data_IF_993629803177
#
_entry.id   IF_993629803177
#
_cell.length_a   1.000
_cell.length_b   1.000
_cell.length_c   1.000
_cell.angle_alpha   90.00
_cell.angle_beta   90.00
_cell.angle_gamma   90.00
#
_symmetry.space_group_name_H-M   'P 1'
#
loop_
_entity.id
_entity.type
_entity.pdbx_description
1 polymer ?
#
# COMPACT_ATOMS: atom_id res chain seq x y z
N UNK A 1 -7.69 -9.34 -24.50
CA UNK A 1 -7.78 -8.67 -23.78
C UNK A 1 -7.89 -7.24 -24.48
N UNK A 2 -8.68 -6.31 -24.80
CA UNK A 2 -8.77 -4.93 -25.39
C UNK A 2 -8.31 -3.87 -24.91
N UNK A 3 -7.99 -2.63 -24.97
CA UNK A 3 -7.37 -1.58 -24.14
C UNK A 3 -8.35 -1.36 -23.63
N UNK A 4 -10.12 -1.17 -24.00
CA UNK A 4 -10.87 -0.99 -22.87
C UNK A 4 -11.22 -1.55 -22.00
N UNK A 5 -11.13 -3.25 -22.09
CA UNK A 5 -11.10 -4.20 -20.95
C UNK A 5 -9.54 -3.92 -19.87
N UNK A 6 -8.40 -3.76 -20.10
CA UNK A 6 -7.36 -3.17 -19.94
C UNK A 6 -7.82 -1.87 -19.05
N UNK A 7 -8.48 -0.73 -19.58
CA UNK A 7 -8.38 0.52 -18.94
C UNK A 7 -9.50 0.60 -17.35
N UNK A 8 -10.36 -0.33 -18.05
CA UNK A 8 -11.52 -0.83 -17.15
C UNK A 8 -11.18 -1.30 -15.84
N UNK A 9 -10.41 -2.72 -16.11
CA UNK A 9 -10.03 -4.10 -15.46
C UNK A 9 -8.80 -2.15 -14.24
N UNK A 10 -8.36 -1.81 -14.62
CA UNK A 10 -7.01 -1.20 -13.78
C UNK A 10 -7.99 0.41 -13.01
N UNK A 11 -8.83 0.85 -13.41
CA UNK A 11 -9.70 2.26 -12.75
C UNK A 11 -10.24 1.22 -12.11
N UNK A 12 -10.89 -0.05 -12.13
CA UNK A 12 -11.46 -1.41 -10.97
C UNK A 12 -10.86 -1.10 -10.25
N UNK A 13 -9.24 -1.88 -9.90
CA UNK A 13 -8.24 -1.98 -9.41
C UNK A 13 -7.53 -1.09 -8.35
N UNK A 14 -7.68 0.16 -8.80
CA UNK A 14 -7.41 1.18 -8.31
C UNK A 14 -8.37 1.61 -7.71
N UNK A 15 -10.02 2.04 -7.59
CA UNK A 15 -10.67 2.17 -6.89
C UNK A 15 -11.01 1.57 -5.68
N UNK A 16 -10.68 0.14 -5.98
CA UNK A 16 -11.07 -1.13 -4.91
C UNK A 16 -9.51 -0.83 -4.15
N UNK A 17 -8.39 -0.86 -4.37
CA UNK A 17 -7.38 -0.46 -3.92
C UNK A 17 -7.54 0.70 -2.97
N UNK A 18 -7.69 2.00 -3.91
CA UNK A 18 -8.64 2.91 -2.80
C UNK A 18 -9.00 3.32 -1.69
N UNK A 19 -10.06 2.88 -1.75
CA UNK A 19 -11.52 2.18 -0.91
C UNK A 19 -11.19 1.50 0.54
N UNK A 20 -10.15 0.32 0.53
CA UNK A 20 -9.44 -0.01 1.17
C UNK A 20 -8.37 0.62 2.03
N UNK A 21 -7.84 1.76 1.40
CA UNK A 21 -6.62 2.21 1.71
C UNK A 21 -7.27 3.56 2.40
N UNK A 22 -8.26 3.78 2.18
CA UNK A 22 -9.36 4.63 2.63
C UNK A 22 -9.81 3.96 3.79
N UNK A 23 -10.03 3.33 4.50
CA UNK A 23 -10.59 2.68 5.78
C UNK A 23 -9.28 2.43 6.47
N UNK A 24 -8.51 2.10 5.94
CA UNK A 24 -7.22 1.72 6.88
C UNK A 24 -6.72 3.22 7.15
N UNK A 25 -6.47 3.90 6.30
CA UNK A 25 -5.73 5.72 6.69
C UNK A 25 -6.68 6.37 7.84
N UNK A 26 -8.13 5.87 7.23
CA UNK A 26 -9.14 6.75 8.52
C UNK A 26 -8.70 5.91 9.93
N UNK A 27 -8.71 4.64 10.01
CA UNK A 27 -8.62 3.98 10.94
C UNK A 27 -7.11 4.24 11.82
N UNK A 28 -6.34 4.31 11.30
CA UNK A 28 -5.41 4.64 11.60
C UNK A 28 -4.91 5.92 12.43
N UNK A 29 -5.09 7.09 11.36
CA UNK A 29 -5.39 8.40 11.81
C UNK A 29 -6.17 9.19 12.90
N UNK A 30 -7.63 8.29 12.84
CA UNK A 30 -8.63 8.83 13.86
C UNK A 30 -9.35 7.53 14.93
N UNK A 31 -8.77 6.45 15.15
CA UNK A 31 -9.08 5.08 16.18
C UNK A 31 -7.55 5.06 16.62
N UNK A 32 -6.73 5.21 15.96
CA UNK A 32 -5.47 4.79 16.64
C UNK A 32 -4.25 5.63 16.88
N UNK A 33 -4.16 6.65 16.61
CA UNK A 33 -3.30 7.51 16.51
C UNK A 33 -3.23 8.53 18.13
N UNK A 34 -2.69 8.87 18.62
CA UNK A 34 -2.57 9.82 19.66
C UNK A 34 -2.69 10.75 19.37
N UNK A 35 -3.78 11.82 20.01
CA UNK A 35 -3.72 13.20 19.92
C UNK A 35 -2.68 14.13 19.51
N UNK A 36 -3.01 15.38 19.40
CA UNK A 36 -1.97 16.26 19.03
C UNK A 36 -2.08 16.77 20.44
N UNK A 37 0.14 16.86 20.30
CA UNK A 37 0.25 17.30 21.53
C UNK A 37 0.09 18.73 21.41
N UNK A 38 -0.01 19.76 22.77
CA UNK A 38 -0.46 21.19 23.17
C UNK A 38 0.86 22.10 22.43
N UNK A 39 2.08 21.75 22.61
CA UNK A 39 3.45 21.98 22.38
C UNK A 39 3.36 21.97 21.01
N UNK A 40 3.67 23.53 20.61
CA UNK A 40 3.75 24.04 19.10
C UNK A 40 5.20 22.91 18.39
N UNK A 41 6.14 22.75 18.89
CA UNK A 41 7.39 22.55 18.04
C UNK A 41 7.02 20.46 18.03
N UNK A 42 6.15 19.96 19.03
CA UNK A 42 5.85 18.17 18.91
C UNK A 42 4.76 18.93 18.03
N UNK A 43 3.59 19.39 18.00
CA UNK A 43 2.89 19.66 16.99
C UNK A 43 3.29 19.62 15.59
N UNK A 44 4.29 20.41 15.29
CA UNK A 44 4.55 20.39 13.99
C UNK A 44 5.34 19.40 13.56
N UNK A 45 6.09 18.46 14.43
CA UNK A 45 6.67 16.95 13.88
C UNK A 45 5.39 16.02 13.80
N UNK A 46 4.57 16.14 14.43
CA UNK A 46 3.53 15.00 14.57
C UNK A 46 2.65 15.12 13.17
N UNK A 47 2.41 16.80 12.92
CA UNK A 47 1.78 16.74 11.56
C UNK A 47 2.20 16.64 10.31
N UNK A 48 3.45 16.81 10.63
CA UNK A 48 4.59 16.13 9.15
C UNK A 48 4.57 14.95 9.25
N UNK A 49 4.71 14.07 10.09
CA UNK A 49 4.43 13.09 10.21
C UNK A 49 3.48 11.83 9.72
N UNK A 50 2.23 12.73 10.24
CA UNK A 50 0.91 12.12 9.72
C UNK A 50 0.98 12.82 8.05
N UNK A 51 1.29 13.58 7.44
CA UNK A 51 1.12 13.99 6.23
C UNK A 51 2.16 13.00 5.21
N UNK A 52 3.07 12.82 5.93
CA UNK A 52 4.18 12.13 5.25
C UNK A 52 3.45 10.23 4.95
N UNK A 53 2.98 9.89 5.89
CA UNK A 53 2.28 8.59 6.02
C UNK A 53 1.03 8.62 5.00
N UNK A 54 0.48 9.82 5.12
CA UNK A 54 -0.69 9.55 3.66
C UNK A 54 0.17 9.86 2.38
N UNK A 55 1.01 10.62 2.19
CA UNK A 55 1.84 10.50 1.22
C UNK A 55 2.20 9.46 0.19
N UNK A 56 2.90 8.57 1.39
CA UNK A 56 3.40 7.47 0.99
C UNK A 56 2.42 6.37 0.84
N UNK A 57 1.74 6.13 1.35
CA UNK A 57 0.87 5.68 1.35
C UNK A 57 -0.35 5.57 0.18
N UNK A 58 -0.79 6.69 -0.66
CA UNK A 58 -1.10 7.05 -1.26
C UNK A 58 -0.41 7.14 -2.84
N UNK A 59 1.21 6.86 -2.75
CA UNK A 59 2.05 6.71 -3.87
C UNK A 59 2.10 5.59 -4.12
N UNK A 60 1.73 4.38 -3.06
CA UNK A 60 1.68 3.16 -3.56
C UNK A 60 0.51 2.34 -4.29
N UNK A 61 -0.95 3.25 -4.04
CA UNK A 61 -1.84 2.61 -4.87
C UNK A 61 -2.07 2.46 -6.05
N UNK A 62 -1.23 3.64 -7.21
CA UNK A 62 -1.06 3.04 -8.67
C UNK A 62 -0.43 1.68 -8.67
N UNK A 63 0.05 1.58 -8.20
CA UNK A 63 1.58 0.34 -8.14
C UNK A 63 0.51 -1.15 -8.15
N UNK A 64 -0.02 -0.89 -6.87
CA UNK A 64 -0.98 -2.22 -6.50
C UNK A 64 -2.19 -2.31 -7.67
N UNK A 65 -2.89 -1.47 -8.13
CA UNK A 65 -3.43 -1.77 -9.65
C UNK A 65 -3.02 -1.97 -10.32
N UNK A 66 -1.75 -1.56 -11.19
CA UNK A 66 -0.72 -2.02 -11.97
C UNK A 66 -0.32 -3.52 -11.89
N UNK A 67 0.63 -4.18 -10.53
CA UNK A 67 0.49 -5.32 -10.48
C UNK A 67 -0.59 -5.92 -10.77
N UNK A 68 -1.71 -6.17 -10.17
CA UNK A 68 -3.53 -6.47 -10.40
C UNK A 68 -3.65 -6.64 -11.95
N UNK A 69 -3.64 -5.70 -12.50
CA UNK A 69 -3.86 -5.40 -13.80
C UNK A 69 -2.72 -6.30 -14.67
N UNK A 70 -0.96 -6.28 -14.63
CA UNK A 70 -0.64 -7.45 -14.77
C UNK A 70 -0.78 -8.51 -14.43
N UNK A 71 -1.26 -9.12 -13.56
CA UNK A 71 -1.38 -9.93 -12.95
C UNK A 71 -2.83 -11.12 -14.26
N UNK A 72 -3.77 -10.34 -14.09
CA UNK A 72 -4.85 -10.79 -14.85
C UNK A 72 -4.19 -10.69 -16.62
N UNK A 73 -3.62 -10.12 -17.21
CA UNK A 73 -3.02 -9.49 -18.42
C UNK A 73 -2.35 -10.59 -18.77
N UNK A 74 -1.28 -10.93 -17.82
CA UNK A 74 -0.80 -12.23 -18.03
C UNK A 74 -1.28 -13.54 -18.06
N UNK A 75 -2.50 -13.67 -17.42
CA UNK A 75 -3.64 -14.98 -17.17
C UNK A 75 -3.30 -15.81 -15.87
N UNK A 76 -2.49 -15.18 -14.94
CA UNK A 76 -2.19 -15.79 -13.71
C UNK A 76 -3.23 -15.59 -12.63
N UNK A 77 -4.19 -14.88 -12.94
CA UNK A 77 -5.61 -15.03 -12.21
C UNK A 77 -6.50 -14.34 -13.01
N UNK A 78 -7.44 -14.53 -12.65
CA UNK A 78 -9.01 -13.75 -13.32
C UNK A 78 -9.17 -12.26 -13.51
N UNK A 79 -9.72 -11.66 -13.81
CA UNK A 79 -10.08 -10.27 -14.02
C UNK A 79 -10.68 -9.76 -12.52
N UNK A 80 -11.50 -10.70 -11.67
CA UNK A 80 -12.20 -10.38 -10.73
C UNK A 80 -11.12 -10.51 -9.43
N UNK A 81 -10.32 -11.82 -9.47
CA UNK A 81 -9.42 -12.22 -8.60
C UNK A 81 -8.12 -10.70 -8.61
N UNK A 82 -7.59 -10.27 -9.84
CA UNK A 82 -7.32 -8.97 -9.80
C UNK A 82 -7.46 -7.94 -8.88
N UNK A 83 -9.15 -7.84 -9.50
CA UNK A 83 -10.06 -6.38 -8.55
C UNK A 83 -9.63 -6.43 -6.63
N UNK A 84 -9.71 -7.96 -6.10
CA UNK A 84 -10.21 -8.66 -5.15
C UNK A 84 -8.55 -8.64 -4.41
N UNK A 85 -7.41 -8.71 -4.98
CA UNK A 85 -6.00 -8.49 -4.68
C UNK A 85 -5.33 -7.23 -4.81
N UNK A 86 -6.01 -6.01 -5.41
CA UNK A 86 -5.92 -4.76 -5.62
C UNK A 86 -6.48 -4.21 -4.19
N UNK A 87 -7.86 -4.86 -3.76
CA UNK A 87 -8.50 -4.02 -2.83
C UNK A 87 -7.63 -4.65 -0.98
N UNK A 88 -7.25 -6.05 -1.21
CA UNK A 88 -6.66 -6.48 -0.18
C UNK A 88 -5.29 -5.94 -0.07
N UNK A 89 -4.11 -5.53 -0.96
CA UNK A 89 -2.91 -4.76 -1.64
C UNK A 89 -3.59 -3.40 -0.91
N UNK A 90 -4.89 -2.89 -1.16
CA UNK A 90 -4.54 -1.23 -0.82
C UNK A 90 -5.39 -1.63 1.15
N UNK A 91 -5.89 -2.75 1.65
CA UNK A 91 -5.84 -2.77 2.81
C UNK A 91 -4.71 -2.94 4.05
N UNK A 92 -3.56 -3.29 3.25
CA UNK A 92 -2.43 -3.84 4.03
C UNK A 92 -1.45 -2.82 4.11
N UNK A 93 -1.33 -1.98 2.77
CA UNK A 93 -0.76 -0.55 2.90
C UNK A 93 0.56 -0.73 2.70
N UNK A 94 1.35 0.27 1.72
CA UNK A 94 2.72 0.47 1.63
C UNK A 94 3.36 0.10 3.14
N UNK A 95 2.93 0.47 4.17
CA UNK A 95 3.78 0.55 5.75
C UNK A 95 3.99 -1.08 5.61
N UNK A 96 3.46 -2.21 5.25
CA UNK A 96 3.04 -3.60 5.50
C UNK A 96 4.40 -3.93 4.15
N UNK A 97 3.80 -3.31 3.63
CA UNK A 97 5.36 -3.97 2.31
C UNK A 97 6.43 -3.50 2.39
N UNK A 98 6.45 -2.11 2.99
CA UNK A 98 7.80 -1.99 3.33
C UNK A 98 8.65 -3.03 4.58
N UNK A 99 7.62 -2.91 5.74
CA UNK A 99 7.96 -4.65 6.12
C UNK A 99 8.20 -5.61 5.84
N UNK A 100 7.80 -6.21 5.07
CA UNK A 100 8.00 -7.35 4.29
C UNK A 100 9.56 -7.43 3.62
N UNK A 101 9.52 -6.20 2.98
CA UNK A 101 11.03 -5.87 1.89
C UNK A 101 11.81 -5.85 2.90
N UNK A 102 12.05 -4.96 4.35
CA UNK A 102 12.89 -5.04 5.11
C UNK A 102 13.28 -6.29 6.04
N UNK A 103 12.00 -7.64 5.97
CA UNK A 103 12.18 -9.05 6.42
C UNK A 103 12.87 -9.62 5.81
N UNK A 104 12.31 -9.64 3.57
CA UNK A 104 13.39 -9.86 3.12
C UNK A 104 14.81 -9.36 3.22
N UNK A 105 15.35 -8.55 3.17
CA UNK A 105 16.85 -8.17 2.99
C UNK A 105 17.25 -8.11 4.29
N UNK A 106 16.53 -8.36 5.27
CA UNK A 106 17.44 -8.71 6.78
C UNK A 106 17.92 -10.20 6.65
N UNK A 107 16.69 -10.59 5.91
CA UNK A 107 17.14 -12.44 5.64
C UNK A 107 17.95 -12.52 4.94
N UNK A 108 18.40 -11.85 3.41
CA UNK A 108 19.04 -11.66 2.33
C UNK A 108 20.95 -11.21 3.38
N UNK A 109 20.61 -10.19 4.04
CA UNK A 109 22.04 -9.54 4.46
C UNK A 109 22.68 -10.45 5.63
N UNK A 110 21.07 -11.11 6.33
CA UNK A 110 21.86 -12.10 7.70
C UNK A 110 22.34 -13.72 6.58
N UNK A 111 21.90 -13.71 5.51
CA UNK A 111 22.66 -15.17 4.76
C UNK A 111 23.97 -14.68 4.01
N UNK A 112 24.06 -13.73 4.51
CA UNK A 112 25.53 -13.22 4.48
C UNK A 112 26.82 -13.26 5.10
N UNK A 113 26.52 -12.92 6.50
CA UNK A 113 27.30 -12.91 7.58
C UNK A 113 27.42 -14.40 8.41
N UNK A 114 26.62 -15.31 7.41
CA UNK A 114 27.70 -16.71 7.57
C UNK A 114 28.70 -17.16 6.66
N UNK A 115 29.88 -16.46 6.80
CA UNK A 115 31.07 -17.47 6.18
C UNK A 115 31.87 -17.43 7.85
N UNK A 116 32.12 -18.94 8.21
CA UNK A 116 33.23 -19.08 9.18
C UNK A 116 34.51 -18.56 8.06
#
# INVERSE_FOLDING_TARGET
>A
MTTRDFAWLWVSSYAASLTAFSARIAFLLFAVASDPPDDPQAYARWARKRRWLIFSEFSALPMFATLAVLGAAKGWVDPVTAVIGALVSGALGFAFFLHAIEGVIRRRLALGEQRP
#
